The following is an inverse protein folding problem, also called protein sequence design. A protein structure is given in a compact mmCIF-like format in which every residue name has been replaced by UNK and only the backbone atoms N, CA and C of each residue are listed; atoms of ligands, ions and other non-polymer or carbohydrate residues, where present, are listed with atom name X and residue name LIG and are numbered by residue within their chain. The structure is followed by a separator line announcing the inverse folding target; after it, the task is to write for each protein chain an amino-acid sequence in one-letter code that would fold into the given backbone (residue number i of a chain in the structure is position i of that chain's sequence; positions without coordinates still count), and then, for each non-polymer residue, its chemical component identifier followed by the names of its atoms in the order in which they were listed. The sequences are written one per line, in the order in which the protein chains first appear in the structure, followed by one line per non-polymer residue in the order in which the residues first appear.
data_IF_647969472753
#
_entry.id   IF_647969472753
#
_cell.length_a   1.000
_cell.length_b   1.000
_cell.length_c   1.000
_cell.angle_alpha   90.00
_cell.angle_beta   90.00
_cell.angle_gamma   90.00
#
_symmetry.space_group_name_H-M   'P 1'
#
loop_
_entity.id
_entity.type
_entity.pdbx_description
1 polymer ?
#
# COMPACT_ATOMS: atom_id res chain seq x y z
N UNK A 1 32.88 29.46 30.86
CA UNK A 1 32.55 28.03 31.06
C UNK A 1 31.96 28.08 32.13
N UNK A 2 30.55 27.00 31.78
CA UNK A 2 29.16 27.13 32.56
C UNK A 2 29.80 25.81 33.30
N UNK A 3 29.09 26.27 34.70
CA UNK A 3 29.29 25.67 35.44
C UNK A 3 28.55 24.85 36.44
N UNK A 4 27.72 23.96 36.43
CA UNK A 4 26.47 23.39 36.77
C UNK A 4 26.57 22.73 38.01
N UNK A 5 25.74 23.11 38.89
CA UNK A 5 25.71 22.50 40.62
C UNK A 5 23.97 21.20 40.78
N UNK A 6 24.32 20.62 41.47
CA UNK A 6 23.32 20.10 41.84
C UNK A 6 22.31 20.73 43.39
N UNK A 7 21.18 20.84 42.92
CA UNK A 7 20.54 21.06 44.57
C UNK A 7 20.45 20.37 45.53
N UNK A 8 21.08 20.42 46.56
CA UNK A 8 21.21 19.43 47.95
C UNK A 8 19.57 18.88 48.45
N UNK A 9 18.83 20.34 48.10
CA UNK A 9 17.38 19.47 48.86
C UNK A 9 16.60 18.81 47.91
N UNK A 10 16.12 19.33 46.64
CA UNK A 10 15.53 18.65 45.32
C UNK A 10 16.15 17.74 44.75
N UNK A 11 17.68 17.65 44.69
CA UNK A 11 18.57 16.96 43.51
C UNK A 11 18.39 17.14 42.27
N UNK A 12 18.09 18.85 41.64
CA UNK A 12 18.01 19.40 40.29
C UNK A 12 18.84 19.86 40.05
N UNK A 13 19.32 20.01 38.54
CA UNK A 13 20.17 20.65 37.78
C UNK A 13 20.00 21.63 38.03
N UNK A 14 21.08 22.68 38.67
CA UNK A 14 21.65 24.63 38.29
C UNK A 14 22.48 24.71 37.13
N UNK A 15 22.64 25.57 36.70
CA UNK A 15 23.67 26.79 36.34
C UNK A 15 23.53 27.49 36.88
N UNK A 16 25.04 27.93 37.44
CA UNK A 16 25.27 29.23 37.80
C UNK A 16 24.98 30.27 37.15
N UNK A 17 24.73 30.07 35.98
CA UNK A 17 25.00 31.95 35.04
C UNK A 17 23.34 31.98 35.09
N UNK A 18 22.29 31.02 35.51
CA UNK A 18 21.13 31.38 35.39
C UNK A 18 20.65 32.27 36.41
N UNK A 19 19.61 33.15 35.67
CA UNK A 19 19.57 34.42 36.59
C UNK A 19 18.28 34.31 37.80
N UNK A 20 18.20 33.24 38.35
CA UNK A 20 17.59 32.93 39.85
C UNK A 20 18.87 32.57 40.53
N UNK A 21 19.85 32.38 40.00
CA UNK A 21 21.69 31.92 40.76
C UNK A 21 21.41 33.06 41.74
N UNK A 22 21.83 32.67 42.98
CA UNK A 22 22.17 31.55 43.99
C UNK A 22 21.17 31.06 44.12
N UNK A 23 19.82 30.71 43.61
CA UNK A 23 18.75 30.10 44.02
C UNK A 23 18.35 28.81 43.49
N UNK A 24 17.89 27.52 43.70
CA UNK A 24 17.46 26.47 42.64
C UNK A 24 15.97 27.24 42.00
N UNK A 25 15.98 27.29 41.06
CA UNK A 25 14.51 27.59 40.31
C UNK A 25 13.07 26.90 40.70
N UNK A 26 13.64 25.53 40.72
CA UNK A 26 12.68 24.12 41.24
C UNK A 26 12.14 24.71 42.56
N UNK A 27 12.81 24.60 43.74
CA UNK A 27 12.35 24.89 44.87
C UNK A 27 12.53 25.77 45.64
N UNK A 28 13.10 26.49 44.74
CA UNK A 28 13.83 27.98 45.79
C UNK A 28 14.59 28.22 46.92
N UNK A 29 15.37 26.85 46.93
CA UNK A 29 16.36 26.78 47.71
C UNK A 29 17.53 27.65 47.57
N UNK A 30 18.44 28.13 48.54
CA UNK A 30 19.33 29.26 48.18
C UNK A 30 20.75 27.86 48.18
N UNK A 31 21.93 27.46 47.18
CA UNK A 31 22.40 26.92 46.61
C UNK A 31 23.92 27.39 47.35
N UNK A 32 24.17 28.70 48.22
CA UNK A 32 25.36 29.10 48.72
C UNK A 32 24.87 28.69 50.08
N UNK A 33 23.86 28.68 50.78
CA UNK A 33 23.70 28.53 52.05
C UNK A 33 24.56 27.15 52.75
N UNK A 34 25.01 27.34 53.95
CA UNK A 34 26.02 26.26 54.57
C UNK A 34 25.55 25.42 54.72
N UNK A 35 25.45 23.79 54.50
CA UNK A 35 24.68 23.00 54.80
C UNK A 35 25.91 22.16 55.59
N UNK A 36 26.38 22.13 56.39
CA UNK A 36 27.30 21.67 57.53
C UNK A 36 26.95 20.43 57.56
N UNK A 37 25.16 20.21 58.06
CA UNK A 37 24.49 19.15 58.39
C UNK A 37 23.92 18.57 57.14
N UNK A 38 23.96 17.72 56.98
CA UNK A 38 23.27 17.48 55.03
C UNK A 38 21.77 16.87 54.75
N UNK A 39 21.14 16.95 56.56
CA UNK A 39 19.73 17.85 56.08
C UNK A 39 19.56 18.72 57.35
N UNK A 40 19.61 20.17 56.99
CA UNK A 40 19.56 20.67 58.14
C UNK A 40 17.88 21.46 57.77
N UNK A 41 17.27 21.06 58.84
CA UNK A 41 15.77 21.47 58.67
C UNK A 41 16.01 22.96 59.84
N UNK A 42 16.06 23.92 59.72
CA UNK A 42 16.28 25.26 60.16
C UNK A 42 15.51 25.54 61.14
N UNK A 43 15.31 24.86 62.31
CA UNK A 43 14.11 24.78 63.25
C UNK A 43 14.88 25.49 64.86
N UNK A 44 16.05 26.20 64.75
CA UNK A 44 16.43 26.62 66.18
C UNK A 44 17.71 26.14 66.64
N UNK A 45 17.95 24.70 65.88
CA UNK A 45 18.95 23.22 66.70
C UNK A 45 20.34 23.82 66.83
N UNK A 46 20.92 23.32 67.64
CA UNK A 46 22.33 23.33 67.05
C UNK A 46 23.10 22.21 66.82
N UNK A 47 23.76 22.48 65.50
CA UNK A 47 24.57 21.18 64.99
C UNK A 47 25.47 21.19 65.01
N UNK A 48 25.99 19.79 65.94
CA UNK A 48 27.18 19.08 66.60
C UNK A 48 28.02 19.20 65.74
N UNK A 49 28.35 18.93 64.61
CA UNK A 49 29.78 19.55 63.68
C UNK A 49 29.95 21.02 63.39
N UNK A 50 29.07 22.09 63.77
CA UNK A 50 29.51 23.34 63.55
C UNK A 50 29.99 23.92 64.85
N UNK A 51 31.05 23.27 65.48
CA UNK A 51 31.62 23.50 67.23
C UNK A 51 31.62 25.67 67.13
N UNK A 52 30.78 26.27 67.52
CA UNK A 52 31.38 27.95 68.11
C UNK A 52 30.40 28.66 66.93
N UNK A 53 29.50 28.34 66.55
CA UNK A 53 28.77 28.70 65.59
C UNK A 53 27.27 29.25 66.32
N UNK A 54 26.79 30.61 66.53
CA UNK A 54 25.80 30.77 66.92
C UNK A 54 24.43 29.80 66.76
N UNK A 55 23.30 29.46 67.35
CA UNK A 55 22.21 28.89 66.66
C UNK A 55 21.76 29.49 65.44
N UNK A 56 21.43 28.66 64.43
CA UNK A 56 21.46 28.82 62.80
C UNK A 56 19.26 28.85 62.87
N UNK A 57 19.25 29.67 61.74
CA UNK A 57 18.20 29.68 61.68
C UNK A 57 18.31 29.53 60.24
N UNK A 58 16.87 29.26 59.51
CA UNK A 58 16.82 28.42 58.23
C UNK A 58 17.10 29.20 57.13
N UNK A 59 16.87 30.82 57.51
CA UNK A 59 16.55 31.71 56.22
C UNK A 59 18.29 32.68 56.85
N UNK A 60 19.14 32.36 57.64
CA UNK A 60 20.62 32.95 57.61
C UNK A 60 21.04 32.43 57.26
N UNK A 61 22.02 33.71 56.24
CA UNK A 61 22.97 33.29 54.89
C UNK A 61 24.19 33.39 56.08
N UNK A 62 25.23 32.28 56.41
CA UNK A 62 26.33 32.34 56.80
C UNK A 62 27.10 32.25 56.17
N UNK A 63 28.01 33.04 56.15
CA UNK A 63 29.55 33.55 55.39
C UNK A 63 30.30 32.57 56.32
N UNK A 64 30.59 31.48 55.52
CA UNK A 64 31.51 29.99 56.30
C UNK A 64 32.48 30.06 54.87
N UNK A 65 34.15 30.18 55.53
CA UNK A 65 34.78 29.74 54.88
C UNK A 65 35.65 28.49 54.40
N UNK A 66 34.87 27.27 54.80
CA UNK A 66 34.85 26.03 54.84
C UNK A 66 33.61 25.31 54.02
N UNK A 67 32.66 26.35 53.31
CA UNK A 67 32.10 25.90 52.07
C UNK A 67 32.71 25.73 50.86
N UNK A 68 32.26 24.10 50.47
CA UNK A 68 33.02 24.04 48.86
C UNK A 68 31.79 23.06 48.30
N UNK A 69 30.89 23.88 47.46
CA UNK A 69 29.96 22.63 46.99
C UNK A 69 30.67 21.94 45.83
N UNK A 70 30.87 20.89 46.17
CA UNK A 70 32.20 19.97 45.14
C UNK A 70 30.73 18.50 44.62
N UNK A 71 29.67 19.35 44.26
CA UNK A 71 28.69 18.02 42.88
C UNK A 71 28.59 18.49 41.88
N UNK A 72 29.83 18.99 41.09
CA UNK A 72 30.03 19.19 39.72
C UNK A 72 29.77 18.11 39.02
N UNK A 73 28.91 17.98 38.25
CA UNK A 73 28.92 16.91 36.97
C UNK A 73 29.38 17.42 35.50
N UNK A 74 30.05 16.48 35.42
CA UNK A 74 30.32 16.60 33.92
C UNK A 74 29.82 16.70 33.29
N UNK A 75 28.86 16.47 32.03
CA UNK A 75 28.04 16.04 30.90
C UNK A 75 28.38 16.58 30.09
N UNK A 76 29.43 16.32 28.93
CA UNK A 76 29.83 16.96 27.27
C UNK A 76 28.93 15.90 26.67
N UNK A 77 27.71 15.90 26.24
CA UNK A 77 27.26 15.32 24.72
C UNK A 77 28.17 16.30 24.13
N UNK A 78 28.75 15.42 22.04
CA UNK A 78 29.13 16.09 21.19
C UNK A 78 28.06 17.04 20.25
N UNK A 79 28.25 18.05 20.23
CA UNK A 79 27.18 18.72 19.21
C UNK A 79 28.05 18.27 18.06
N UNK A 80 27.27 17.82 16.89
CA UNK A 80 27.28 17.38 15.90
C UNK A 80 27.82 18.75 14.62
N UNK A 81 28.56 18.78 14.10
CA UNK A 81 29.23 20.33 13.50
C UNK A 81 27.99 20.77 12.41
N UNK A 82 27.88 21.71 12.00
CA UNK A 82 26.92 22.53 11.16
C UNK A 82 27.04 21.78 9.48
N UNK A 83 28.63 21.61 9.08
CA UNK A 83 28.95 20.75 8.27
C UNK A 83 28.58 19.73 8.05
N UNK A 84 28.17 19.09 8.58
CA UNK A 84 28.25 17.30 8.85
C UNK A 84 26.51 17.08 8.50
N UNK A 85 25.65 18.29 9.73
CA UNK A 85 23.77 18.13 9.38
C UNK A 85 24.22 19.14 8.14
N UNK A 86 24.30 19.41 7.11
CA UNK A 86 24.26 19.76 5.99
C UNK A 86 24.36 18.72 4.77
N UNK A 87 25.41 18.23 4.95
CA UNK A 87 25.78 16.73 4.05
C UNK A 87 25.19 15.43 4.18
N UNK A 88 23.72 15.56 5.28
CA UNK A 88 23.65 14.90 6.07
C UNK A 88 21.75 15.06 5.20
N UNK A 89 21.46 16.28 4.86
CA UNK A 89 20.64 16.69 4.71
C UNK A 89 20.24 16.72 2.92
N UNK A 90 21.90 17.08 2.47
CA UNK A 90 22.20 16.57 1.16
C UNK A 90 21.34 15.48 0.36
N UNK A 91 22.08 14.71 1.25
CA UNK A 91 22.31 12.99 0.83
C UNK A 91 21.00 12.49 0.78
N UNK A 92 20.41 12.66 1.55
CA UNK A 92 18.54 12.37 2.15
C UNK A 92 17.90 12.82 1.14
N UNK A 93 17.77 14.50 1.15
CA UNK A 93 17.43 15.03 -0.75
C UNK A 93 17.42 14.34 -2.10
N UNK A 94 18.59 14.00 -2.34
CA UNK A 94 19.07 13.12 -3.46
C UNK A 94 18.76 11.99 -3.34
N UNK A 95 18.74 10.82 -2.47
CA UNK A 95 18.43 9.74 -1.88
C UNK A 95 17.01 9.69 -2.28
N UNK A 96 15.74 10.80 -1.55
CA UNK A 96 14.52 10.84 -2.34
C UNK A 96 14.37 11.04 -3.53
N UNK A 97 15.21 11.42 -4.27
CA UNK A 97 14.80 12.76 -5.83
C UNK A 97 15.18 11.43 -6.50
N UNK A 98 16.03 10.43 -6.56
CA UNK A 98 16.79 9.27 -6.80
C UNK A 98 15.29 8.45 -7.15
N UNK A 99 15.23 8.21 -5.58
CA UNK A 99 13.76 7.57 -5.71
C UNK A 99 12.66 7.80 -6.46
N UNK A 100 11.96 8.74 -6.25
CA UNK A 100 10.77 9.55 -6.98
C UNK A 100 10.97 9.03 -8.36
N UNK A 101 12.05 9.82 -8.97
CA UNK A 101 12.57 9.67 -10.37
C UNK A 101 12.46 7.80 -10.83
N UNK A 102 12.95 6.99 -9.99
CA UNK A 102 13.06 5.55 -10.01
C UNK A 102 11.94 5.09 -9.93
N UNK A 103 10.68 5.90 -9.20
CA UNK A 103 9.88 5.43 -9.26
C UNK A 103 8.56 6.04 -10.39
N UNK A 104 8.49 7.25 -10.63
CA UNK A 104 7.83 7.86 -11.65
C UNK A 104 8.32 7.50 -13.14
N UNK A 105 9.41 7.18 -13.40
CA UNK A 105 9.90 6.50 -14.65
C UNK A 105 9.06 5.25 -14.59
N UNK A 106 8.67 4.33 -13.78
CA UNK A 106 8.52 2.88 -14.09
C UNK A 106 7.43 2.80 -15.28
N UNK A 107 8.03 2.33 -16.69
CA UNK A 107 6.55 2.36 -17.66
C UNK A 107 5.42 1.99 -16.94
N UNK A 108 4.28 2.13 -16.97
CA UNK A 108 2.72 2.08 -16.78
C UNK A 108 2.91 0.52 -17.81
N UNK A 109 2.69 -0.34 -17.16
CA UNK A 109 2.41 -2.08 -17.53
C UNK A 109 0.99 -1.92 -18.80
N UNK A 110 1.34 -2.06 -20.13
CA UNK A 110 0.66 -1.94 -21.06
C UNK A 110 -0.69 -2.89 -20.52
N UNK A 111 -1.87 -2.63 -20.68
CA UNK A 111 -3.02 -3.37 -19.91
C UNK A 111 -3.62 -4.13 -20.93
N UNK A 112 -4.15 -4.99 -21.27
CA UNK A 112 -5.06 -6.04 -22.17
C UNK A 112 -6.21 -5.33 -21.58
N UNK A 113 -6.96 -5.33 -22.76
CA UNK A 113 -8.89 -4.51 -22.00
C UNK A 113 -9.58 -5.82 -22.93
N UNK A 114 -10.56 -6.37 -21.95
CA UNK A 114 -11.04 -7.40 -22.62
C UNK A 114 -12.48 -7.12 -22.26
N UNK A 115 -13.66 -6.74 -22.92
CA UNK A 115 -14.59 -6.30 -22.91
C UNK A 115 -14.87 -7.60 -23.56
N UNK A 116 -16.46 -8.30 -22.80
CA UNK A 116 -16.96 -9.51 -23.46
C UNK A 116 -18.49 -9.79 -23.06
N UNK A 117 -19.56 -10.42 -23.72
CA UNK A 117 -20.68 -10.83 -23.78
C UNK A 117 -20.90 -11.78 -23.96
N UNK A 118 -21.84 -12.77 -23.42
CA UNK A 118 -22.50 -14.04 -23.51
C UNK A 118 -24.38 -13.70 -23.44
N UNK A 119 -24.97 -14.37 -23.78
CA UNK A 119 -26.77 -14.54 -24.18
C UNK A 119 -26.39 -15.05 -22.56
N UNK A 120 -27.29 -14.57 -21.70
CA UNK A 120 -27.56 -15.83 -20.01
C UNK A 120 -28.34 -17.21 -19.98
N UNK A 121 -29.00 -17.45 -21.19
CA UNK A 121 -29.80 -18.40 -22.06
C UNK A 121 -30.00 -18.89 -23.09
N UNK A 122 -29.31 -19.79 -23.27
CA UNK A 122 -29.79 -20.36 -24.56
C UNK A 122 -30.52 -22.17 -24.51
N UNK A 123 -30.46 -22.05 -25.93
CA UNK A 123 -31.62 -23.56 -25.95
C UNK A 123 -30.45 -24.79 -26.58
N UNK A 124 -30.61 -26.16 -26.10
CA UNK A 124 -30.03 -27.25 -26.16
C UNK A 124 -30.08 -27.27 -27.63
N UNK A 125 -28.89 -26.87 -28.46
CA UNK A 125 -28.44 -27.34 -30.20
C UNK A 125 -28.38 -26.12 -30.71
N UNK A 126 -29.22 -25.14 -29.91
CA UNK A 126 -29.01 -23.87 -30.53
C UNK A 126 -27.72 -22.98 -30.55
N UNK A 127 -27.18 -22.19 -31.34
CA UNK A 127 -25.45 -21.39 -31.52
C UNK A 127 -25.70 -20.71 -30.29
N UNK A 128 -24.47 -20.46 -29.61
CA UNK A 128 -24.09 -19.63 -28.46
C UNK A 128 -23.30 -19.00 -29.19
N UNK A 129 -23.15 -17.19 -29.28
CA UNK A 129 -22.28 -16.75 -29.74
C UNK A 129 -21.72 -15.99 -28.35
N UNK A 130 -19.99 -15.73 -28.13
CA UNK A 130 -19.72 -15.09 -27.00
C UNK A 130 -19.20 -14.25 -28.01
N UNK A 131 -19.24 -12.82 -27.53
CA UNK A 131 -18.53 -11.86 -28.78
C UNK A 131 -17.75 -10.76 -27.44
N UNK A 132 -16.64 -10.59 -28.04
CA UNK A 132 -15.01 -10.12 -27.07
C UNK A 132 -15.02 -9.00 -28.03
N UNK A 133 -14.36 -8.31 -27.08
CA UNK A 133 -13.42 -6.69 -27.76
C UNK A 133 -12.31 -6.51 -27.18
N UNK A 134 -11.50 -6.51 -28.11
CA UNK A 134 -10.01 -7.17 -27.12
C UNK A 134 -9.27 -6.03 -27.62
N UNK A 135 -8.33 -5.23 -26.78
CA UNK A 135 -7.15 -4.18 -27.14
C UNK A 135 -5.77 -4.80 -26.10
N UNK A 136 -5.00 -4.73 -27.08
CA UNK A 136 -3.53 -5.53 -26.92
C UNK A 136 -2.48 -4.30 -27.03
N UNK A 137 -1.49 -4.46 -26.34
CA UNK A 137 -0.21 -3.46 -26.94
C UNK A 137 -0.05 -3.85 -28.61
N UNK A 138 0.05 -2.69 -29.45
CA UNK A 138 0.26 -2.84 -30.48
C UNK A 138 1.46 -3.74 -31.19
N UNK A 139 1.23 -4.49 -32.29
CA UNK A 139 2.29 -5.71 -32.56
C UNK A 139 2.42 -6.83 -31.63
N UNK A 140 1.63 -7.19 -30.65
CA UNK A 140 1.76 -8.42 -29.76
C UNK A 140 0.41 -9.35 -30.87
N UNK A 141 0.54 -10.33 -30.74
CA UNK A 141 0.04 -11.64 -30.75
C UNK A 141 -1.04 -11.88 -29.79
N UNK A 142 -2.39 -11.60 -29.54
CA UNK A 142 -3.10 -12.11 -29.02
C UNK A 142 -3.93 -13.69 -28.82
N UNK A 143 -3.59 -14.19 -27.91
CA UNK A 143 -3.55 -15.57 -27.60
C UNK A 143 -5.00 -15.86 -26.56
N UNK A 144 -6.15 -16.27 -27.25
CA UNK A 144 -7.27 -16.50 -26.48
C UNK A 144 -7.21 -17.87 -25.97
N UNK A 145 -7.82 -18.08 -24.93
CA UNK A 145 -7.50 -19.13 -23.98
C UNK A 145 -8.98 -19.67 -23.89
N UNK A 146 -9.39 -20.94 -23.94
CA UNK A 146 -10.78 -21.72 -23.69
C UNK A 146 -10.62 -22.61 -23.13
N UNK A 147 -10.93 -23.13 -22.15
CA UNK A 147 -10.99 -24.09 -20.94
C UNK A 147 -11.53 -25.53 -21.36
N UNK A 148 -10.57 -26.31 -21.57
CA UNK A 148 -10.96 -27.46 -22.36
C UNK A 148 -12.22 -28.21 -21.55
N UNK A 149 -12.56 -28.31 -20.35
CA UNK A 149 -13.63 -28.73 -19.92
C UNK A 149 -15.47 -27.93 -20.21
N UNK A 150 -15.19 -26.63 -20.52
CA UNK A 150 -16.30 -26.17 -21.67
C UNK A 150 -16.49 -26.46 -22.59
N UNK A 151 -15.00 -26.81 -23.64
CA UNK A 151 -15.44 -27.92 -24.81
C UNK A 151 -15.83 -29.50 -24.83
N UNK A 152 -16.15 -30.36 -23.29
CA UNK A 152 -16.35 -31.22 -23.76
C UNK A 152 -18.05 -31.38 -23.83
N UNK A 153 -18.74 -29.90 -23.01
CA UNK A 153 -20.07 -29.70 -22.92
C UNK A 153 -20.62 -29.07 -24.27
N UNK A 154 -19.97 -27.97 -24.82
CA UNK A 154 -19.91 -27.62 -26.08
C UNK A 154 -19.49 -27.71 -26.99
N UNK A 155 -19.61 -27.57 -27.94
CA UNK A 155 -19.14 -27.98 -29.89
C UNK A 155 -18.59 -26.76 -30.15
N UNK A 156 -17.36 -26.39 -30.37
CA UNK A 156 -16.39 -25.07 -30.81
C UNK A 156 -17.01 -25.47 -32.97
N UNK A 157 -17.98 -24.27 -32.30
CA UNK A 157 -18.35 -24.17 -34.04
C UNK A 157 -17.36 -23.01 -34.99
N UNK A 158 -17.31 -21.95 -34.52
CA UNK A 158 -15.87 -21.29 -35.28
C UNK A 158 -15.40 -20.06 -34.27
N UNK A 159 -14.32 -19.29 -34.79
CA UNK A 159 -13.38 -18.42 -34.22
C UNK A 159 -13.51 -17.67 -35.55
N UNK A 160 -14.00 -15.81 -34.93
CA UNK A 160 -13.59 -14.80 -35.37
C UNK A 160 -12.67 -13.86 -35.11
N UNK A 161 -11.81 -13.21 -35.60
CA UNK A 161 -10.71 -13.75 -36.97
C UNK A 161 -10.77 -14.99 -36.83
N UNK A 162 -10.17 -15.87 -37.80
CA UNK A 162 -9.57 -17.20 -37.81
C UNK A 162 -8.44 -17.15 -36.86
N UNK A 163 -8.03 -18.10 -36.40
CA UNK A 163 -6.52 -17.96 -35.71
C UNK A 163 -5.39 -18.36 -36.66
N UNK A 164 -4.25 -17.62 -36.24
CA UNK A 164 -3.22 -18.04 -37.53
C UNK A 164 -2.55 -19.87 -36.61
N UNK A 165 -2.92 -20.15 -35.77
CA UNK A 165 -1.84 -21.02 -34.59
C UNK A 165 -3.21 -21.83 -33.42
N UNK A 166 -3.15 -22.85 -33.26
CA UNK A 166 -3.81 -23.81 -32.36
C UNK A 166 -2.94 -24.72 -31.82
N UNK A 167 -3.16 -24.16 -30.09
CA UNK A 167 -2.05 -25.22 -29.44
C UNK A 167 -2.93 -25.50 -28.47
N UNK A 168 -2.45 -27.15 -27.91
CA UNK A 168 -3.17 -27.60 -26.77
C UNK A 168 -2.20 -26.82 -25.49
N UNK A 169 -2.49 -26.45 -24.62
CA UNK A 169 -1.72 -26.43 -23.64
C UNK A 169 -2.32 -26.73 -22.23
N UNK A 170 -2.30 -27.99 -21.28
CA UNK A 170 -2.57 -28.13 -20.29
C UNK A 170 -4.32 -28.56 -20.73
N UNK A 171 -4.98 -27.56 -19.81
CA UNK A 171 -6.27 -27.67 -19.32
C UNK A 171 -7.27 -26.52 -20.51
N UNK A 172 -5.81 -26.08 -20.95
CA UNK A 172 -6.74 -24.93 -22.01
C UNK A 172 -5.90 -25.07 -23.83
N UNK A 173 -7.06 -24.88 -24.34
CA UNK A 173 -6.86 -24.54 -25.75
C UNK A 173 -6.47 -23.27 -26.39
N UNK A 174 -5.35 -22.84 -26.88
CA UNK A 174 -4.81 -21.85 -27.20
C UNK A 174 -4.83 -21.70 -28.55
N UNK A 175 -5.97 -20.21 -29.07
CA UNK A 175 -6.13 -19.79 -30.39
C UNK A 175 -5.32 -18.66 -30.56
N UNK A 176 -4.14 -18.20 -31.26
CA UNK A 176 -3.22 -17.33 -31.53
C UNK A 176 -4.09 -16.74 -32.65
N UNK A 177 -4.75 -15.14 -32.69
CA UNK A 177 -5.33 -14.88 -33.64
C UNK A 177 -4.53 -13.69 -34.12
N UNK A 178 -4.71 -13.67 -34.96
CA UNK A 178 -4.01 -12.61 -36.29
C UNK A 178 -3.71 -10.67 -35.08
N UNK A 179 -2.05 -10.34 -35.46
CA UNK A 179 -2.26 -9.25 -34.84
C UNK A 179 -3.14 -7.94 -35.17
N UNK A 180 -3.79 -6.93 -34.46
CA UNK A 180 -4.69 -5.90 -34.88
C UNK A 180 -4.20 -4.78 -34.52
N UNK A 181 -4.27 -3.45 -34.88
CA UNK A 181 -3.48 -2.50 -33.89
C UNK A 181 -5.16 -1.54 -33.87
N UNK A 182 -6.19 -1.74 -34.26
CA UNK A 182 -7.11 -1.41 -33.43
C UNK A 182 -7.34 -1.98 -32.35
N UNK A 183 -8.68 -1.92 -31.84
CA UNK A 183 -9.73 -2.72 -30.58
C UNK A 183 -10.39 -4.28 -31.81
N UNK A 184 -9.48 -5.42 -31.34
CA UNK A 184 -9.99 -6.35 -32.43
C UNK A 184 -11.44 -7.21 -31.81
N UNK A 185 -12.46 -6.89 -32.17
CA UNK A 185 -13.85 -7.81 -32.30
C UNK A 185 -13.35 -9.26 -32.39
N UNK A 186 -13.50 -10.17 -31.24
CA UNK A 186 -13.24 -11.60 -31.57
C UNK A 186 -14.68 -12.37 -31.49
N UNK A 187 -15.32 -13.41 -32.06
CA UNK A 187 -16.66 -13.91 -31.62
C UNK A 187 -16.23 -14.91 -31.75
N UNK A 188 -16.76 -16.00 -30.69
CA UNK A 188 -16.61 -17.28 -30.58
C UNK A 188 -17.89 -17.90 -30.78
N UNK A 189 -18.05 -19.27 -31.46
CA UNK A 189 -19.38 -19.61 -31.65
C UNK A 189 -19.12 -20.98 -31.04
N UNK A 190 -20.33 -21.20 -30.22
CA UNK A 190 -20.02 -23.18 -29.68
C UNK A 190 -22.12 -23.08 -30.08
N UNK A 191 -21.67 -24.69 -30.33
CA UNK A 191 -23.26 -25.59 -30.41
C UNK A 191 -22.99 -26.30 -28.69
N UNK A 192 -24.36 -26.01 -28.48
CA UNK A 192 -24.69 -26.19 -26.58
C UNK A 192 -24.97 -27.97 -27.39
N UNK A 193 -24.21 -28.81 -26.37
CA UNK A 193 -24.85 -30.23 -26.90
C UNK A 193 -25.95 -31.05 -25.46
N UNK A 194 -25.36 -29.99 -24.10
CA UNK A 194 -25.99 -30.42 -22.60
C UNK A 194 -26.72 -29.60 -22.32
N UNK A 195 -27.78 -29.85 -21.42
CA UNK A 195 -28.79 -29.28 -20.60
C UNK A 195 -27.99 -28.79 -19.16
N UNK A 196 -27.69 -28.06 -18.79
CA UNK A 196 -27.07 -27.46 -17.53
C UNK A 196 -26.54 -26.09 -17.39
N UNK A 197 -26.46 -25.52 -16.10
CA UNK A 197 -25.75 -24.42 -15.69
C UNK A 197 -24.37 -24.74 -16.40
N UNK A 198 -23.73 -23.34 -17.20
CA UNK A 198 -22.22 -23.68 -17.08
C UNK A 198 -21.31 -22.53 -17.05
N UNK A 199 -20.39 -22.46 -16.15
CA UNK A 199 -19.30 -21.20 -16.14
C UNK A 199 -18.43 -21.09 -17.07
N UNK A 200 -18.91 -20.21 -17.98
CA UNK A 200 -17.87 -19.79 -19.23
C UNK A 200 -17.00 -18.65 -18.79
N UNK A 201 -16.06 -19.47 -19.34
CA UNK A 201 -14.67 -18.29 -19.17
C UNK A 201 -13.60 -18.18 -20.49
N UNK A 202 -13.49 -17.29 -20.35
CA UNK A 202 -12.77 -16.69 -21.98
C UNK A 202 -11.08 -15.63 -21.31
N UNK A 203 -9.83 -16.20 -21.69
CA UNK A 203 -8.89 -15.55 -21.31
C UNK A 203 -8.20 -15.20 -22.10
N UNK A 204 -7.78 -13.82 -21.77
CA UNK A 204 -7.13 -13.44 -23.10
C UNK A 204 -5.23 -13.08 -22.91
N UNK A 205 -4.28 -13.73 -23.40
CA UNK A 205 -2.80 -13.54 -22.68
C UNK A 205 -2.09 -12.38 -23.96
N UNK A 206 -1.69 -12.00 -23.58
CA UNK A 206 -0.25 -11.61 -24.58
C UNK A 206 1.05 -11.18 -24.10
N UNK A 207 1.97 -11.39 -24.23
CA UNK A 207 3.69 -10.96 -24.17
C UNK A 207 3.61 -9.83 -23.38
N UNK A 208 4.91 -9.52 -22.72
CA UNK A 208 5.51 -10.94 -21.68
C UNK A 208 4.86 -11.30 -20.51
N UNK A 209 3.16 -11.23 -20.20
CA UNK A 209 2.68 -11.82 -19.35
C UNK A 209 1.23 -10.89 -19.02
N UNK A 210 0.78 -10.36 -20.08
CA UNK A 210 -0.82 -9.08 -19.80
C UNK A 210 -1.69 -10.62 -19.80
N UNK A 211 -2.85 -10.48 -18.92
CA UNK A 211 -3.72 -11.46 -19.23
C UNK A 211 -4.65 -10.68 -18.68
N UNK A 212 -5.79 -10.64 -19.68
CA UNK A 212 -7.51 -10.09 -19.52
C UNK A 212 -8.46 -11.39 -19.29
N UNK A 213 -9.22 -11.22 -18.28
CA UNK A 213 -10.05 -12.71 -18.12
C UNK A 213 -11.40 -12.02 -17.99
N UNK A 214 -12.43 -12.78 -18.67
CA UNK A 214 -13.68 -12.60 -18.28
C UNK A 214 -14.71 -14.38 -18.16
N UNK A 215 -15.54 -13.74 -17.15
CA UNK A 215 -16.17 -14.92 -16.86
C UNK A 215 -17.81 -14.54 -16.64
N UNK A 216 -18.98 -15.52 -16.93
CA UNK A 216 -20.12 -15.42 -17.18
C UNK A 216 -20.52 -17.08 -16.66
N UNK A 217 -22.05 -16.62 -16.39
CA UNK A 217 -23.05 -18.03 -16.23
C UNK A 217 -23.57 -18.03 -17.10
N UNK A 218 -23.90 -18.83 -18.04
CA UNK A 218 -24.85 -19.35 -19.08
C UNK A 218 -25.68 -20.73 -18.70
N UNK A 219 -27.27 -20.67 -18.46
CA UNK A 219 -27.92 -21.92 -18.86
C UNK A 219 -28.51 -22.05 -19.70
N UNK A 220 -28.30 -23.37 -19.91
CA UNK A 220 -28.58 -24.14 -21.53
C UNK A 220 -30.05 -25.27 -20.96
N UNK A 221 -31.04 -24.53 -21.44
CA UNK A 221 -32.02 -25.26 -21.71
C UNK A 221 -32.90 -25.91 -22.54
N UNK A 222 -33.63 -27.04 -22.01
CA UNK A 222 -34.31 -27.89 -22.88
C UNK A 222 -35.83 -26.78 -24.15
N UNK A 223 -36.09 -26.89 -25.34
CA UNK A 223 -36.75 -26.23 -26.05
C UNK A 223 -38.47 -26.82 -25.26
N UNK A 224 -38.77 -25.93 -24.73
CA UNK A 224 -40.02 -25.66 -24.39
C UNK A 224 -41.04 -25.33 -25.11
N UNK A 225 -41.08 -24.70 -26.11
CA UNK A 225 -42.07 -23.92 -26.88
C UNK A 225 -41.24 -23.99 -28.37
N UNK A 226 -42.39 -24.55 -29.37
CA UNK A 226 -41.75 -24.39 -30.67
C UNK A 226 -41.62 -22.97 -31.21
N UNK A 227 -40.51 -22.53 -31.96
CA UNK A 227 -40.11 -21.01 -32.03
C UNK A 227 -41.11 -20.71 -33.02
N UNK A 228 -42.03 -19.99 -32.71
CA UNK A 228 -43.07 -19.63 -33.28
C UNK A 228 -42.52 -18.77 -35.01
N UNK A 229 -42.95 -18.98 -35.98
CA UNK A 229 -42.58 -19.12 -37.22
C UNK A 229 -42.95 -17.20 -37.56
N UNK A 230 -41.57 -16.70 -37.79
CA UNK A 230 -42.01 -15.31 -38.14
C UNK A 230 -42.79 -14.82 -39.11
N UNK A 231 -43.90 -14.17 -38.11
CA UNK A 231 -45.16 -13.47 -38.85
C UNK A 231 -45.15 -12.78 -40.24
N UNK A 232 -44.18 -13.18 -41.38
CA UNK A 232 -43.53 -12.63 -42.59
C UNK A 232 -43.68 -13.61 -43.69
N UNK A 233 -43.81 -14.87 -43.10
CA UNK A 233 -43.51 -15.59 -44.70
C UNK A 233 -45.13 -16.92 -44.80
N UNK A 234 -45.54 -16.38 -44.22
CA UNK A 234 -47.55 -17.15 -44.53
C UNK A 234 -48.15 -16.60 -45.28
N UNK A 235 -47.63 -15.04 -45.91
CA UNK A 235 -48.30 -14.40 -46.80
C UNK A 235 -48.04 -14.54 -48.25
N UNK A 236 -46.50 -15.35 -48.90
CA UNK A 236 -45.99 -15.62 -49.67
C UNK A 236 -46.49 -17.33 -50.29
N UNK A 237 -46.65 -18.46 -49.39
CA UNK A 237 -47.02 -20.02 -49.65
C UNK A 237 -48.64 -19.22 -50.49
N UNK A 238 -49.60 -18.68 -50.49
CA UNK A 238 -50.60 -18.19 -51.26
C UNK A 238 -50.32 -17.52 -52.53
N UNK A 239 -49.34 -16.91 -53.19
CA UNK A 239 -49.39 -16.41 -54.02
C UNK A 239 -48.76 -17.44 -55.09
N UNK A 240 -48.68 -18.51 -55.25
CA UNK A 240 -48.20 -19.63 -55.91
C UNK A 240 -48.92 -20.81 -56.46
N UNK A 241 -50.60 -20.34 -55.70
CA UNK A 241 -51.32 -21.37 -56.55
C UNK A 241 -52.01 -20.35 -56.90
N UNK A 242 -52.04 -19.71 -58.11
CA UNK A 242 -52.92 -19.15 -58.88
C UNK A 242 -52.50 -19.45 -60.66
#
# INVERSE_FOLDING_TARGET
MLRTIICPRCGEWMDETHPDFPRCVFCGEKLTQCGFCRAFPGNGKPCLKAKGHPIVYASSDLNCPHFIPKFVARKTHPILSPAVRWQMAASLMFTLSVLIVAFLSRPVPSRVLLAASAPSQVVVGDSLEVRMLVKATANQPVRLRLDRRLLADFQLIGISPLPTKVEQRGQFYEFVLPVSHDPQPVTVKFKSTRIGEYAMRAMVVTAPRNQAEWQAKVKVVKQTTPPKPPKGLAVIAMALWR
#
